data_IF_037954505800
#
_entry.id   IF_037954505800
#
_cell.length_a   1.000
_cell.length_b   1.000
_cell.length_c   1.000
_cell.angle_alpha   90.00
_cell.angle_beta   90.00
_cell.angle_gamma   90.00
#
_symmetry.space_group_name_H-M   'P 1'
#
loop_
_entity.id
_entity.type
_entity.pdbx_description
1 polymer ?
#
# COMPACT_ATOMS: atom_id res chain seq x y z
N UNK A 1 14.16 -14.66 -9.05
CA UNK A 1 14.35 -15.04 -7.91
C UNK A 1 14.05 -16.41 -7.69
N UNK A 2 12.83 -16.70 -8.02
CA UNK A 2 12.46 -18.27 -7.86
C UNK A 2 13.42 -19.56 -8.43
N UNK A 3 13.41 -19.20 -9.60
CA UNK A 3 14.49 -19.82 -10.73
C UNK A 3 15.94 -19.92 -9.72
N UNK A 4 16.34 -19.07 -8.89
CA UNK A 4 17.41 -19.05 -7.95
C UNK A 4 17.28 -19.64 -6.69
N UNK A 5 15.91 -20.34 -6.37
CA UNK A 5 15.71 -20.88 -4.96
C UNK A 5 15.19 -20.24 -4.35
N UNK A 6 14.52 -18.87 -4.63
CA UNK A 6 14.25 -18.07 -3.19
C UNK A 6 12.56 -18.35 -3.63
N UNK A 7 12.19 -17.92 -1.42
CA UNK A 7 11.17 -18.06 -1.95
C UNK A 7 10.29 -16.44 -2.31
N UNK A 8 9.25 -16.63 -2.69
CA UNK A 8 8.87 -15.21 -3.59
C UNK A 8 7.32 -15.23 -3.32
N UNK A 9 7.34 -14.14 -2.43
CA UNK A 9 5.69 -13.67 -1.88
C UNK A 9 5.72 -12.09 -2.52
N UNK A 10 4.50 -12.29 -3.06
CA UNK A 10 3.75 -10.88 -3.80
C UNK A 10 2.83 -10.90 -3.02
N UNK A 11 2.87 -9.18 -2.70
CA UNK A 11 1.71 -8.72 -2.20
C UNK A 11 1.47 -7.45 -3.26
N UNK A 12 0.00 -7.84 -3.85
CA UNK A 12 -0.32 -7.59 -5.05
C UNK A 12 -1.64 -6.77 -4.24
N UNK A 13 -2.20 -6.89 -3.58
CA UNK A 13 -3.94 -6.40 -3.65
C UNK A 13 -4.09 -6.43 -1.93
N UNK A 14 -4.19 -4.90 -0.98
CA UNK A 14 -4.57 -4.95 -0.16
C UNK A 14 -5.89 -5.89 0.44
N UNK A 15 -6.43 -5.46 1.96
CA UNK A 15 -7.52 -6.31 2.23
C UNK A 15 -8.63 -6.09 2.11
N UNK A 16 -9.01 -4.79 1.55
CA UNK A 16 -10.22 -4.11 0.60
C UNK A 16 -10.71 -5.19 -0.36
N UNK A 17 -10.27 -5.64 -1.33
CA UNK A 17 -10.13 -5.92 -1.80
C UNK A 17 -10.45 -8.03 -2.06
N UNK A 18 -10.10 -8.60 -0.50
CA UNK A 18 -10.66 -9.84 -0.26
C UNK A 18 -12.02 -9.63 0.14
N UNK A 19 -13.01 -9.04 -0.09
CA UNK A 19 -13.83 -9.13 -0.06
C UNK A 19 -14.86 -9.20 -1.19
N UNK A 20 -13.90 -8.34 -2.15
CA UNK A 20 -14.71 -8.77 -3.83
C UNK A 20 -14.17 -9.88 -4.36
N UNK A 21 -13.21 -10.05 -3.94
CA UNK A 21 -12.56 -11.95 -4.29
C UNK A 21 -13.51 -12.99 -3.81
N UNK A 22 -13.81 -12.42 -2.27
CA UNK A 22 -15.12 -13.64 -1.72
C UNK A 22 -16.25 -13.43 -2.55
N UNK A 23 -16.53 -12.51 -3.25
CA UNK A 23 -17.64 -12.32 -3.94
C UNK A 23 -18.08 -13.25 -5.56
N UNK A 24 -16.66 -12.92 -6.03
CA UNK A 24 -16.51 -13.34 -7.08
C UNK A 24 -17.00 -14.89 -7.35
N UNK A 25 -17.69 -15.68 -7.31
CA UNK A 25 -17.96 -16.75 -7.85
C UNK A 25 -17.07 -17.41 -9.34
N UNK A 26 -17.75 -16.26 -10.32
CA UNK A 26 -16.92 -16.05 -11.44
C UNK A 26 -15.67 -16.54 -11.94
N UNK A 27 -14.76 -15.88 -10.89
CA UNK A 27 -13.36 -15.45 -11.16
C UNK A 27 -13.07 -14.84 -12.17
N UNK A 28 -14.24 -13.67 -12.65
CA UNK A 28 -14.02 -12.58 -13.62
C UNK A 28 -13.31 -11.79 -12.98
N UNK A 29 -13.17 -11.62 -11.65
CA UNK A 29 -12.30 -10.15 -11.12
C UNK A 29 -11.05 -10.37 -11.45
N UNK A 30 -10.30 -11.62 -10.81
CA UNK A 30 -8.77 -12.35 -11.52
C UNK A 30 -8.45 -12.19 -13.09
N UNK A 31 -9.47 -12.79 -13.51
CA UNK A 31 -9.09 -12.66 -15.02
C UNK A 31 -8.86 -11.15 -15.31
N UNK A 32 -9.94 -10.14 -15.12
CA UNK A 32 -9.73 -8.67 -15.59
C UNK A 32 -8.45 -8.52 -15.17
N UNK A 33 -8.01 -8.41 -13.69
CA UNK A 33 -6.56 -7.83 -13.31
C UNK A 33 -5.54 -8.58 -14.16
N UNK A 34 -5.84 -9.78 -14.40
CA UNK A 34 -4.61 -10.16 -15.26
C UNK A 34 -4.73 -9.44 -16.97
N UNK A 35 -5.41 -8.82 -17.35
CA UNK A 35 -5.99 -8.74 -18.85
C UNK A 35 -5.58 -7.08 -18.53
N UNK A 36 -5.34 -6.25 -17.64
CA UNK A 36 -4.65 -5.33 -17.39
C UNK A 36 -4.16 -4.78 -17.43
N UNK A 37 -3.32 -4.15 -18.34
CA UNK A 37 -1.88 -3.47 -18.40
C UNK A 37 -1.30 -2.27 -17.50
N UNK A 38 0.30 -2.22 -17.50
CA UNK A 38 0.53 -1.55 -16.71
C UNK A 38 0.24 -0.13 -16.53
N UNK A 39 -0.01 0.13 -18.33
CA UNK A 39 -0.57 1.97 -18.35
C UNK A 39 -2.07 2.00 -18.22
N UNK A 40 -2.66 1.09 -18.24
CA UNK A 40 -4.18 1.29 -17.56
C UNK A 40 -3.89 1.44 -16.33
N UNK A 41 -3.64 0.56 -15.12
CA UNK A 41 -3.01 0.68 -13.69
C UNK A 41 -2.85 2.11 -13.14
N UNK A 42 -2.20 2.48 -13.87
CA UNK A 42 -0.90 4.03 -13.66
C UNK A 42 -2.04 5.23 -14.02
N UNK A 43 -3.33 4.70 -15.19
CA UNK A 43 -4.24 5.70 -15.22
C UNK A 43 -5.45 5.27 -14.31
N UNK A 44 -5.53 4.81 -14.02
CA UNK A 44 -7.03 4.33 -13.17
C UNK A 44 -6.39 5.07 -11.67
N UNK A 45 -5.24 5.29 -11.28
CA UNK A 45 -4.40 6.05 -9.74
C UNK A 45 -4.37 7.42 -9.96
N UNK A 46 -4.07 7.91 -11.53
CA UNK A 46 -4.38 8.97 -12.23
C UNK A 46 -5.55 9.85 -11.85
N UNK A 47 -6.90 8.96 -11.93
CA UNK A 47 -8.28 9.67 -11.98
C UNK A 47 -8.44 9.29 -10.84
N UNK A 48 -9.92 8.83 -10.79
CA UNK A 48 -10.83 8.68 -9.22
C UNK A 48 -11.67 7.26 -9.23
N UNK A 49 -12.68 7.16 -8.80
CA UNK A 49 -13.31 6.10 -8.18
C UNK A 49 -14.24 6.15 -9.14
N UNK A 50 -15.01 7.02 -10.08
CA UNK A 50 -16.05 6.93 -10.63
C UNK A 50 -15.62 6.22 -12.32
N UNK A 51 -14.41 7.14 -12.45
CA UNK A 51 -13.68 6.34 -13.78
C UNK A 51 -12.99 4.92 -13.78
N UNK A 52 -13.00 4.29 -12.21
CA UNK A 52 -12.25 3.07 -11.92
C UNK A 52 -13.63 2.54 -12.19
N UNK A 53 -13.91 2.46 -11.69
CA UNK A 53 -16.00 2.13 -11.73
C UNK A 53 -16.75 2.04 -13.38
N UNK A 54 -16.06 2.08 -14.15
CA UNK A 54 -16.58 2.76 -15.67
C UNK A 54 -15.59 1.77 -16.60
N UNK A 55 -14.05 2.20 -16.25
CA UNK A 55 -13.64 1.65 -17.06
C UNK A 55 -12.61 0.29 -16.67
N UNK A 56 -12.44 0.27 -15.31
CA UNK A 56 -11.56 -0.95 -14.50
C UNK A 56 -13.19 -2.14 -14.61
N UNK A 57 -14.22 -2.40 -13.09
CA UNK A 57 -15.04 -3.14 -13.07
C UNK A 57 -16.25 -3.12 -14.30
N UNK A 58 -16.35 -1.96 -14.88
CA UNK A 58 -17.36 -2.41 -16.06
C UNK A 58 -16.87 -2.86 -17.51
N UNK A 59 -15.96 -3.47 -17.20
CA UNK A 59 -15.56 -4.34 -18.77
C UNK A 59 -15.93 -5.21 -18.89
N UNK A 60 -16.67 -6.14 -17.66
CA UNK A 60 -17.38 -7.38 -17.40
C UNK A 60 -18.74 -6.94 -16.55
N UNK A 61 -20.29 -7.50 -17.04
CA UNK A 61 -20.97 -7.36 -16.21
C UNK A 61 -20.82 -7.94 -14.76
N UNK A 62 -20.22 -9.13 -14.67
CA UNK A 62 -20.04 -9.47 -13.42
C UNK A 62 -18.98 -8.74 -12.31
N UNK A 63 -18.38 -8.36 -12.90
CA UNK A 63 -17.33 -7.13 -12.23
C UNK A 63 -17.80 -6.00 -11.73
N UNK A 64 -18.61 -5.67 -12.81
CA UNK A 64 -19.24 -4.48 -12.30
C UNK A 64 -20.67 -4.88 -11.44
N UNK A 65 -20.91 -5.94 -10.99
CA UNK A 65 -21.93 -6.22 -10.05
C UNK A 65 -21.35 -6.31 -8.83
N UNK A 66 -19.86 -6.90 -8.90
CA UNK A 66 -19.13 -6.72 -7.23
C UNK A 66 -19.13 -5.76 -6.59
N UNK A 67 -19.18 -4.34 -7.53
CA UNK A 67 -19.06 -3.31 -6.82
C UNK A 67 -20.45 -2.47 -6.92
N UNK A 68 -21.50 -2.64 -7.33
CA UNK A 68 -22.59 -2.05 -7.53
C UNK A 68 -23.26 -1.48 -6.84
N UNK A 69 -22.94 -1.72 -5.05
CA UNK A 69 -23.21 -1.37 -3.51
C UNK A 69 -22.44 -0.16 -3.03
N UNK A 70 -21.12 -0.10 -3.85
CA UNK A 70 -20.29 0.75 -3.31
C UNK A 70 -19.88 1.97 -3.79
N UNK A 71 -19.42 2.92 -3.16
CA UNK A 71 -19.60 4.61 -3.62
C UNK A 71 -18.23 4.18 -4.56
N UNK A 72 -18.17 5.52 -5.33
CA UNK A 72 -16.94 6.18 -5.96
C UNK A 72 -16.31 6.14 -5.36
N UNK A 73 -16.10 6.36 -3.68
CA UNK A 73 -15.10 6.93 -2.70
C UNK A 73 -14.20 5.59 -2.23
N UNK A 74 -15.17 4.74 -1.78
CA UNK A 74 -15.14 2.93 -2.04
C UNK A 74 -14.18 2.40 -2.43
N UNK A 75 -14.49 2.23 -3.67
CA UNK A 75 -13.69 1.55 -4.84
C UNK A 75 -12.62 2.51 -4.89
N UNK A 76 -12.41 4.07 -4.76
CA UNK A 76 -11.27 4.32 -4.91
C UNK A 76 -10.01 4.54 -3.70
N UNK A 77 -11.15 4.18 -2.43
CA UNK A 77 -10.25 3.35 -1.69
C UNK A 77 -9.75 1.95 -1.69
N UNK A 78 -9.59 1.65 -2.19
CA UNK A 78 -9.44 0.07 -2.84
C UNK A 78 -7.27 0.16 -2.84
N UNK A 79 -6.54 -0.49 -1.67
CA UNK A 79 -5.22 0.03 -1.97
C UNK A 79 -4.91 -1.11 -2.57
N UNK A 80 -3.41 -0.66 -2.70
CA UNK A 80 -2.17 -1.83 -3.68
C UNK A 80 -1.63 -2.61 -1.98
N UNK A 81 -1.47 -3.41 -2.25
CA UNK A 81 -1.28 -4.50 -1.52
C UNK A 81 0.03 -3.83 -0.42
N UNK A 82 0.90 -3.18 -0.91
CA UNK A 82 1.89 -2.82 -0.85
C UNK A 82 1.88 -1.09 0.15
N UNK A 83 0.32 -0.93 0.31
CA UNK A 83 0.53 -0.04 1.20
C UNK A 83 -0.48 -0.51 2.41
N UNK A 84 -0.62 -1.84 2.56
CA UNK A 84 -1.61 -2.32 4.11
C UNK A 84 -0.58 -2.76 4.58
N UNK A 85 -0.77 -2.31 5.34
CA UNK A 85 0.06 -2.55 6.63
C UNK A 85 -0.05 -4.11 6.76
N UNK A 86 -1.58 -4.72 7.41
CA UNK A 86 -1.92 -6.27 7.59
C UNK A 86 -1.40 -6.87 6.55
N UNK A 87 -0.99 -6.88 5.07
CA UNK A 87 -0.88 -7.49 3.97
C UNK A 87 1.02 -7.83 4.62
N UNK A 88 1.51 -6.45 4.36
CA UNK A 88 2.83 -6.49 4.57
C UNK A 88 3.41 -7.36 5.92
N UNK A 89 2.90 -6.59 6.96
CA UNK A 89 2.81 -7.67 8.40
C UNK A 89 2.86 -9.32 8.03
N UNK A 90 2.12 -9.50 7.29
CA UNK A 90 1.93 -11.56 7.13
C UNK A 90 3.03 -11.77 5.98
N UNK A 91 2.96 -10.72 5.37
CA UNK A 91 4.46 -11.34 4.30
C UNK A 91 5.44 -11.22 5.02
N UNK A 92 5.88 -10.52 5.59
CA UNK A 92 6.85 -10.42 6.55
C UNK A 92 7.13 -11.37 7.68
N UNK A 93 6.52 -11.80 8.52
CA UNK A 93 5.64 -12.76 9.13
C UNK A 93 5.84 -14.21 8.83
N UNK A 94 5.14 -14.97 7.34
CA UNK A 94 5.59 -15.71 6.64
C UNK A 94 6.90 -15.76 6.20
N UNK A 95 7.96 -14.63 5.86
CA UNK A 95 9.24 -14.88 5.53
C UNK A 95 10.21 -15.43 6.48
N UNK A 96 10.07 -15.20 7.84
CA UNK A 96 10.40 -15.33 8.98
C UNK A 96 10.71 -16.91 9.10
N UNK A 97 10.22 -17.65 8.55
CA UNK A 97 9.76 -18.83 9.12
C UNK A 97 10.45 -19.82 7.21
N UNK A 98 10.21 -19.44 6.28
CA UNK A 98 10.56 -19.54 5.23
C UNK A 98 11.83 -20.84 4.95
N UNK A 99 12.97 -20.72 5.67
CA UNK A 99 13.90 -21.59 5.68
C UNK A 99 15.23 -21.15 4.54
N UNK A 100 14.97 -20.32 3.86
CA UNK A 100 16.13 -19.84 2.56
C UNK A 100 15.56 -18.56 2.86
N UNK A 101 16.20 -17.60 1.71
CA UNK A 101 15.94 -16.64 1.31
C UNK A 101 14.44 -15.85 0.77
N UNK A 102 14.11 -14.80 1.10
CA UNK A 102 12.56 -14.58 0.31
C UNK A 102 12.66 -12.96 -0.02
N UNK A 103 12.19 -12.74 -1.13
CA UNK A 103 11.67 -11.35 -1.53
C UNK A 103 10.52 -11.38 -1.29
N UNK A 104 10.14 -10.30 -0.86
CA UNK A 104 8.75 -9.71 -1.07
C UNK A 104 8.77 -8.75 -2.00
N UNK A 105 7.78 -9.20 -2.85
CA UNK A 105 7.46 -8.04 -4.15
C UNK A 105 6.28 -7.10 -3.88
N UNK A 106 6.04 -5.82 -3.31
CA UNK A 106 5.08 -5.60 -2.70
C UNK A 106 4.37 -4.26 -3.40
N UNK A 107 3.06 -4.45 -4.06
CA UNK A 107 2.58 -3.39 -5.39
C UNK A 107 2.50 -2.01 -4.78
N UNK A 108 3.58 -0.98 -5.28
CA UNK A 108 3.12 -0.13 -4.62
C UNK A 108 2.74 1.06 -5.34
N UNK A 109 2.32 2.45 -5.09
CA UNK A 109 2.04 3.24 -5.84
C UNK A 109 3.28 4.62 -5.47
N UNK A 110 3.71 5.39 -6.24
CA UNK A 110 5.22 5.58 -6.44
C UNK A 110 4.43 7.22 -5.79
N UNK A 111 5.26 7.87 -4.93
CA UNK A 111 4.67 9.33 -4.06
C UNK A 111 3.34 8.85 -3.32
N UNK A 112 3.33 7.93 -3.28
CA UNK A 112 2.20 7.45 -2.24
C UNK A 112 1.45 8.25 -1.02
N UNK A 113 0.31 9.22 -1.28
CA UNK A 113 -0.03 10.01 -0.13
C UNK A 113 0.42 11.29 -0.05
N UNK A 114 1.73 11.66 -1.25
CA UNK A 114 2.28 12.91 -1.84
C UNK A 114 1.61 13.97 -2.69
N UNK A 115 0.74 14.54 -2.28
CA UNK A 115 -0.12 15.71 -3.26
C UNK A 115 0.10 15.59 -4.44
N UNK A 116 1.47 16.08 -4.85
CA UNK A 116 2.20 16.79 -5.86
C UNK A 116 2.80 15.39 -6.63
N UNK A 117 2.94 14.46 -5.94
CA UNK A 117 4.09 13.58 -6.33
C UNK A 117 3.42 12.24 -6.58
N UNK A 118 1.88 11.99 -5.88
CA UNK A 118 1.21 10.78 -6.29
C UNK A 118 1.09 10.09 -7.56
N UNK A 119 1.55 9.38 -7.99
CA UNK A 119 1.17 8.15 -9.31
C UNK A 119 1.57 9.40 -10.73
N UNK A 120 2.21 10.37 -10.67
CA UNK A 120 2.96 10.84 -11.58
C UNK A 120 4.40 10.11 -12.09
N UNK A 121 4.92 11.10 -13.46
CA UNK A 121 6.24 10.15 -13.71
C UNK A 121 7.50 11.07 -13.17
N UNK A 122 7.14 12.27 -12.65
CA UNK A 122 7.93 13.23 -12.26
C UNK A 122 8.31 13.03 -11.02
N UNK A 123 7.56 11.89 -9.99
CA UNK A 123 7.28 11.48 -8.68
C UNK A 123 8.80 11.52 -8.44
N UNK A 124 9.69 10.81 -9.49
CA UNK A 124 11.37 10.80 -8.88
C UNK A 124 12.10 12.24 -9.00
N UNK A 125 12.18 12.40 -9.35
CA UNK A 125 12.47 13.69 -9.86
C UNK A 125 12.35 14.63 -8.95
N UNK A 126 11.44 14.62 -8.08
CA UNK A 126 10.99 15.38 -7.07
C UNK A 126 11.94 15.51 -5.46
N UNK A 127 12.32 16.63 -5.90
CA UNK A 127 13.50 16.74 -4.70
C UNK A 127 13.04 17.59 -3.49
N UNK A 128 11.83 17.92 -3.35
CA UNK A 128 11.24 18.88 -2.38
C UNK A 128 9.77 18.73 -2.06
N UNK A 129 9.53 18.35 -1.09
CA UNK A 129 7.77 18.49 -0.57
C UNK A 129 7.28 20.06 -0.32
N UNK A 130 6.82 20.29 -1.08
CA UNK A 130 6.23 21.69 -0.59
C UNK A 130 5.23 21.50 1.16
N UNK A 131 5.11 22.65 1.43
CA UNK A 131 4.88 23.04 2.82
C UNK A 131 4.02 22.07 2.95
N UNK A 132 2.64 22.88 2.07
CA UNK A 132 1.18 21.94 1.67
C UNK A 132 1.43 20.32 1.86
N UNK A 133 2.37 19.81 1.44
CA UNK A 133 1.99 18.67 0.46
C UNK A 133 2.69 17.77 2.17
N UNK A 134 3.67 18.58 2.62
CA UNK A 134 4.40 18.07 4.00
C UNK A 134 3.22 17.99 5.53
N UNK A 135 1.94 18.90 5.43
CA UNK A 135 1.25 19.03 6.49
C UNK A 135 0.13 17.75 6.21
N UNK A 136 -0.40 17.51 4.67
CA UNK A 136 -1.07 16.95 3.70
C UNK A 136 -0.54 15.49 4.55
N UNK A 137 0.39 15.16 4.07
CA UNK A 137 1.29 13.68 4.44
C UNK A 137 0.99 13.61 6.17
N UNK A 138 1.54 14.20 6.70
CA UNK A 138 1.21 14.25 8.56
C UNK A 138 0.15 13.75 9.27
N UNK A 139 -0.90 14.99 8.25
CA UNK A 139 -2.53 14.30 8.49
C UNK A 139 -2.93 13.09 8.27
N UNK A 140 -2.84 12.60 6.81
CA UNK A 140 -2.88 11.50 6.35
C UNK A 140 -2.15 10.34 7.02
N UNK A 141 -1.19 10.89 8.06
CA UNK A 141 -0.46 9.36 8.54
C UNK A 141 -0.71 9.68 10.47
N UNK A 142 -1.65 11.04 10.50
CA UNK A 142 -1.28 10.92 11.55
C UNK A 142 -0.42 10.88 12.40
N UNK A 143 0.11 11.89 11.93
CA UNK A 143 2.16 12.14 12.71
C UNK A 143 1.73 13.45 13.89
N UNK A 144 1.79 13.12 15.19
CA UNK A 144 2.39 14.12 16.12
C UNK A 144 2.74 14.80 15.82
N UNK A 145 3.49 15.68 15.15
CA UNK A 145 4.23 16.68 14.49
C UNK A 145 3.02 18.48 14.48
N UNK A 146 3.53 19.35 15.35
CA UNK A 146 3.14 20.52 15.20
C UNK A 146 3.31 21.16 13.95
N UNK A 147 2.62 22.51 13.01
CA UNK A 147 2.64 22.86 11.78
C UNK A 147 3.99 23.82 11.96
N UNK A 148 4.55 24.31 13.03
CA UNK A 148 5.32 25.22 13.19
C UNK A 148 6.79 24.32 13.01
N UNK A 149 6.88 22.73 13.71
CA UNK A 149 7.82 21.69 13.51
C UNK A 149 8.28 21.26 12.15
N UNK A 150 7.24 21.41 11.33
CA UNK A 150 7.45 20.45 9.89
C UNK A 150 8.48 20.82 9.40
N UNK A 151 8.51 22.42 9.12
CA UNK A 151 9.88 22.59 8.48
C UNK A 151 11.47 22.01 9.06
N UNK A 152 11.32 21.99 9.84
CA UNK A 152 12.37 21.14 10.65
C UNK A 152 13.03 19.60 10.48
N UNK A 153 11.84 18.82 10.24
CA UNK A 153 11.94 17.74 9.51
C UNK A 153 11.66 16.97 11.19
N UNK A 154 11.05 16.87 12.36
CA UNK A 154 11.69 16.17 13.31
C UNK A 154 11.50 14.91 13.33
N UNK A 155 12.32 14.25 14.10
CA UNK A 155 12.06 12.76 14.30
C UNK A 155 11.46 12.77 15.52
N UNK A 156 10.69 11.57 14.74
CA UNK A 156 9.03 10.77 15.77
C UNK A 156 9.69 9.98 16.72
N UNK A 157 9.72 9.75 17.89
CA UNK A 157 9.81 8.78 18.56
C UNK A 157 8.97 8.40 19.43
N UNK A 158 8.71 6.75 19.50
CA UNK A 158 7.73 6.42 20.05
C UNK A 158 7.92 6.40 21.60
N UNK A 159 6.78 7.45 22.79
CA UNK A 159 7.11 7.85 24.22
C UNK A 159 7.49 6.27 24.46
N UNK A 160 8.09 6.08 25.56
CA UNK A 160 8.93 5.12 26.35
C UNK A 160 7.72 4.42 27.48
N UNK A 161 7.53 2.94 27.41
CA UNK A 161 6.06 2.22 28.11
C UNK A 161 5.29 2.53 27.32
N UNK A 162 4.81 3.00 25.90
CA UNK A 162 3.89 2.73 24.89
C UNK A 162 4.14 1.18 23.89
N UNK A 163 3.11 0.78 23.95
CA UNK A 163 2.84 -0.73 23.02
C UNK A 163 3.87 -0.23 22.16
N UNK A 164 4.05 0.24 21.07
CA UNK A 164 5.03 0.24 20.06
C UNK A 164 6.27 0.41 20.32
N UNK A 165 6.59 1.34 21.38
CA UNK A 165 8.24 1.03 22.15
C UNK A 165 8.53 -0.23 22.38
N UNK A 166 7.29 -0.25 23.22
CA UNK A 166 7.60 -2.20 23.96
C UNK A 166 7.90 -2.97 23.20
N UNK A 167 7.21 -3.09 21.75
CA UNK A 167 6.99 -4.08 20.99
C UNK A 167 8.54 -3.88 19.99
N UNK A 168 8.62 -2.55 19.68
CA UNK A 168 9.99 -2.59 18.75
C UNK A 168 11.21 -3.05 19.57
N UNK A 169 11.84 -2.35 20.99
CA UNK A 169 12.46 -2.69 21.93
C UNK A 169 12.35 -4.21 22.17
N UNK A 170 11.36 -4.81 22.49
CA UNK A 170 11.15 -6.09 22.45
C UNK A 170 11.37 -6.81 21.38
N UNK A 171 11.27 -6.87 20.45
CA UNK A 171 11.53 -7.68 18.76
C UNK A 171 13.02 -7.50 18.90
N UNK A 172 14.00 -6.20 18.90
CA UNK A 172 15.01 -5.81 18.53
C UNK A 172 15.88 -6.62 19.81
N UNK A 173 15.57 -6.70 20.91
CA UNK A 173 16.24 -7.53 21.74
C UNK A 173 15.66 -9.10 21.37
N UNK A 174 14.78 -9.58 21.22
CA UNK A 174 14.52 -10.99 20.71
C UNK A 174 15.73 -11.52 19.21
N UNK A 175 16.63 -10.35 18.14
CA UNK A 175 16.97 -10.05 17.51
C UNK A 175 18.91 -9.88 17.94
N UNK A 176 19.04 -10.33 19.38
CA UNK A 176 20.07 -10.20 19.98
C UNK A 176 20.69 -8.97 20.12
N UNK A 177 19.54 -7.78 20.31
CA UNK A 177 19.71 -6.93 20.97
C UNK A 177 19.96 -5.66 19.36
N UNK A 178 20.87 -4.56 19.92
CA UNK A 178 21.48 -3.34 19.28
C UNK A 178 22.78 -3.43 18.48
N UNK A 179 23.07 -2.98 18.00
CA UNK A 179 24.55 -2.94 17.32
C UNK A 179 25.28 -2.54 18.48
N UNK A 180 27.18 -2.65 18.67
CA UNK A 180 27.42 -2.38 19.82
C UNK A 180 28.07 -0.73 18.61
#
# INVERSE_FOLDING_TARGET
FAGAGWEVIKVMWGSGWDKLFAKDTTGKLTQLMMEVVDGDYLTFKSKNGAYVREHFFGRYPETAALVADMTDDEIWALRRGGHDSEKLYAAFHKAQTAGKPVVILAHMVKGYKIPEAESKNTAHQSKKMSLESLKSFRDHFQLDIKDEDIPNYPYITFPEGSEEYNYLHGRRKALNGYLP
#
